data_IF_760247130686
#
_entry.id   IF_760247130686
#
_cell.length_a   1.000
_cell.length_b   1.000
_cell.length_c   1.000
_cell.angle_alpha   90.00
_cell.angle_beta   90.00
_cell.angle_gamma   90.00
#
_symmetry.space_group_name_H-M   'P 1'
#
loop_
_entity.id
_entity.type
_entity.pdbx_description
1 polymer ?
#
# COMPACT_ATOMS: atom_id res chain seq x y z
N UNK A 1 -28.28 -17.65 -2.04
CA UNK A 1 -28.18 -16.08 -1.65
C UNK A 1 -27.28 -16.45 0.03
N UNK A 2 -26.49 -17.54 0.43
CA UNK A 2 -26.12 -17.39 1.55
C UNK A 2 -24.37 -17.31 1.89
N UNK A 3 -23.69 -17.21 0.37
CA UNK A 3 -22.00 -16.86 0.89
C UNK A 3 -21.77 -15.95 1.33
N UNK A 4 -22.32 -14.34 0.88
CA UNK A 4 -22.17 -13.08 1.50
C UNK A 4 -22.67 -12.85 2.91
N UNK A 5 -23.69 -13.43 3.21
CA UNK A 5 -23.94 -13.74 4.82
C UNK A 5 -23.40 -14.14 5.63
N UNK A 6 -23.06 -15.44 5.14
CA UNK A 6 -21.65 -15.87 5.91
C UNK A 6 -20.20 -15.26 5.93
N UNK A 7 -19.56 -14.72 5.16
CA UNK A 7 -18.15 -13.90 4.67
C UNK A 7 -19.15 -12.11 6.22
N UNK A 8 -20.03 -11.58 6.26
CA UNK A 8 -20.32 -10.28 6.48
C UNK A 8 -20.37 -11.37 8.19
N UNK A 9 -20.80 -12.63 9.00
CA UNK A 9 -21.03 -12.99 10.15
C UNK A 9 -19.66 -13.23 10.44
N UNK A 10 -18.62 -13.42 9.41
CA UNK A 10 -17.23 -13.94 10.08
C UNK A 10 -16.66 -12.37 10.23
N UNK A 11 -17.26 -11.44 9.83
CA UNK A 11 -16.83 -9.71 10.07
C UNK A 11 -17.15 -9.47 11.20
N UNK A 12 -18.35 -10.10 11.82
CA UNK A 12 -18.95 -9.30 13.20
C UNK A 12 -18.87 -10.57 14.09
N UNK A 13 -18.06 -11.43 14.05
CA UNK A 13 -17.67 -12.39 15.13
C UNK A 13 -16.41 -11.93 16.26
N UNK A 14 -16.72 -12.76 17.47
CA UNK A 14 -15.38 -12.56 18.50
C UNK A 14 -14.08 -12.90 17.93
N UNK A 15 -13.84 -13.60 16.92
CA UNK A 15 -12.77 -14.06 16.34
C UNK A 15 -12.50 -12.87 14.73
N UNK A 16 -13.43 -12.21 14.40
CA UNK A 16 -13.31 -11.15 13.47
C UNK A 16 -11.66 -10.44 13.72
N UNK A 17 -11.07 -11.07 11.73
CA UNK A 17 -10.15 -10.44 11.55
C UNK A 17 -9.71 -8.86 11.59
N UNK A 18 -9.09 -8.15 12.28
CA UNK A 18 -8.73 -6.69 11.69
C UNK A 18 -8.36 -6.28 10.27
N UNK A 19 -8.30 -5.13 10.18
CA UNK A 19 -7.95 -4.43 8.82
C UNK A 19 -8.11 -5.79 7.49
N UNK A 20 -9.27 -6.36 7.39
CA UNK A 20 -9.41 -7.08 6.23
C UNK A 20 -10.88 -6.61 5.77
N UNK A 21 -10.46 -6.90 4.44
CA UNK A 21 -11.57 -6.57 3.27
C UNK A 21 -11.89 -7.48 2.50
N UNK A 22 -12.65 -8.06 3.17
CA UNK A 22 -13.46 -9.62 2.76
C UNK A 22 -14.35 -9.31 1.38
N UNK A 23 -14.40 -10.12 0.24
CA UNK A 23 -14.29 -10.58 -0.87
C UNK A 23 -15.39 -11.57 -0.79
N UNK A 24 -16.74 -12.01 -0.60
CA UNK A 24 -17.76 -13.24 -0.92
C UNK A 24 -18.61 -12.87 -2.06
N UNK A 25 -18.75 -13.73 -2.94
CA UNK A 25 -19.55 -14.12 -3.96
C UNK A 25 -19.91 -15.54 -4.35
N UNK A 26 -20.56 -16.19 -4.65
CA UNK A 26 -20.99 -17.54 -5.77
C UNK A 26 -20.22 -18.44 -4.90
N UNK A 27 -19.97 -18.54 -3.45
CA UNK A 27 -19.28 -19.30 -2.42
C UNK A 27 -18.04 -19.01 -2.65
N UNK A 28 -17.04 -18.05 -3.35
CA UNK A 28 -15.74 -18.31 -3.37
C UNK A 28 -15.83 -16.56 -1.97
N UNK A 29 -14.26 -17.17 -1.52
CA UNK A 29 -14.26 -15.66 -0.18
C UNK A 29 -12.39 -15.45 -0.86
N UNK A 30 -12.02 -14.39 -0.75
CA UNK A 30 -10.95 -13.73 -1.21
C UNK A 30 -10.41 -12.49 -0.19
N UNK A 31 -9.47 -12.09 0.25
CA UNK A 31 -9.26 -11.20 0.78
C UNK A 31 -8.71 -9.54 -0.08
N UNK A 32 -8.81 -8.98 -0.27
CA UNK A 32 -8.43 -7.38 -0.76
C UNK A 32 -7.21 -7.06 0.15
N UNK A 33 -6.27 -6.98 -1.17
CA UNK A 33 -5.04 -6.15 -0.23
C UNK A 33 -4.57 -4.95 -0.78
N UNK A 34 -4.35 -3.91 0.10
CA UNK A 34 -3.65 -2.47 -0.27
C UNK A 34 -2.31 -1.97 -0.16
N UNK A 35 -1.38 -2.25 -0.66
CA UNK A 35 -0.56 -2.46 -1.08
C UNK A 35 0.46 -1.00 -1.37
N UNK A 36 1.57 -0.62 -1.09
CA UNK A 36 2.27 0.85 -1.48
C UNK A 36 3.55 0.57 -2.24
N UNK A 37 3.38 1.18 -3.27
CA UNK A 37 4.89 0.92 -4.25
C UNK A 37 6.28 1.02 -3.45
N UNK A 38 7.05 0.79 -3.85
CA UNK A 38 8.66 1.52 -3.09
C UNK A 38 8.62 3.32 -3.08
N UNK A 39 8.29 3.81 -4.43
CA UNK A 39 8.27 4.98 -4.96
C UNK A 39 9.60 5.43 -4.80
N UNK A 40 9.96 6.88 -5.58
CA UNK A 40 11.00 7.56 -5.60
C UNK A 40 11.54 9.14 -4.21
N UNK A 41 12.23 9.30 -4.24
CA UNK A 41 12.75 10.39 -3.43
C UNK A 41 13.32 11.83 -4.58
N UNK A 42 12.49 12.45 -4.71
CA UNK A 42 13.39 13.78 -4.82
C UNK A 42 14.21 15.34 -4.01
N UNK A 43 15.14 15.58 -4.46
CA UNK A 43 15.46 16.69 -4.22
C UNK A 43 14.84 17.82 -4.12
N UNK A 44 14.60 18.86 -3.43
CA UNK A 44 13.65 20.26 -3.29
C UNK A 44 14.02 20.66 -4.73
N UNK A 45 14.88 20.55 -5.23
CA UNK A 45 15.27 21.42 -6.38
C UNK A 45 14.66 20.77 -7.69
N UNK A 46 14.41 19.58 -7.33
CA UNK A 46 13.53 18.86 -8.53
C UNK A 46 12.05 18.48 -8.60
N UNK A 47 11.33 18.58 -7.24
CA UNK A 47 10.30 18.95 -7.09
C UNK A 47 9.05 19.20 -7.78
N UNK A 48 9.32 19.11 -9.45
CA UNK A 48 8.49 19.88 -10.20
C UNK A 48 7.25 18.51 -10.61
N UNK A 49 5.94 19.23 -11.08
CA UNK A 49 4.97 17.94 -11.90
C UNK A 49 5.83 17.67 -12.79
N UNK A 50 6.74 18.11 -13.86
CA UNK A 50 6.83 17.65 -14.72
C UNK A 50 8.38 16.43 -14.54
N UNK A 51 8.83 16.47 -13.04
CA UNK A 51 10.11 15.55 -13.00
C UNK A 51 9.23 14.49 -12.09
N UNK A 52 8.14 14.95 -11.75
CA UNK A 52 7.29 13.43 -11.13
C UNK A 52 6.52 12.71 -12.19
N UNK A 53 6.34 13.53 -12.77
CA UNK A 53 5.55 12.72 -14.43
C UNK A 53 6.45 11.71 -15.29
N UNK A 54 7.90 12.23 -15.35
CA UNK A 54 8.91 11.63 -16.15
C UNK A 54 9.79 10.45 -15.41
N UNK A 55 9.05 10.55 -13.79
CA UNK A 55 9.25 9.28 -13.20
C UNK A 55 8.25 8.15 -12.82
N UNK A 56 7.30 8.29 -13.90
CA UNK A 56 5.87 7.81 -13.18
C UNK A 56 6.46 6.20 -13.59
N UNK A 57 7.02 5.80 -14.34
CA UNK A 57 6.99 4.24 -13.76
C UNK A 57 7.69 3.44 -12.94
N UNK A 58 8.53 4.20 -12.46
CA UNK A 58 9.25 4.12 -11.22
C UNK A 58 8.69 3.93 -10.00
N UNK A 59 7.43 5.37 -10.12
CA UNK A 59 6.31 4.98 -9.14
C UNK A 59 5.56 4.01 -8.51
N UNK A 60 4.90 3.98 -10.44
CA UNK A 60 4.27 2.47 -10.65
C UNK A 60 4.32 1.13 -10.23
N UNK A 61 5.87 1.22 -10.49
CA UNK A 61 6.87 -0.06 -10.15
C UNK A 61 6.31 -1.03 -8.92
N UNK A 62 5.61 -1.87 -9.14
CA UNK A 62 5.49 -2.62 -8.11
C UNK A 62 6.50 -4.06 -7.43
N UNK A 63 7.47 -3.42 -7.40
CA UNK A 63 8.45 -4.64 -7.10
C UNK A 63 8.59 -3.94 -5.74
N UNK A 64 8.92 -4.59 -4.48
CA UNK A 64 9.00 -4.35 -3.05
C UNK A 64 7.93 -3.39 -2.93
N UNK A 65 6.59 -3.75 -3.14
CA UNK A 65 5.62 -2.92 -2.37
C UNK A 65 4.95 -3.91 -1.41
N UNK A 66 4.29 -2.91 -0.72
CA UNK A 66 4.26 -3.13 1.00
C UNK A 66 3.42 -3.09 1.17
N UNK A 67 2.09 -3.90 2.03
CA UNK A 67 1.47 -3.36 2.91
C UNK A 67 1.58 -2.64 4.03
N UNK A 68 1.62 -1.17 3.70
CA UNK A 68 1.68 -0.43 5.05
C UNK A 68 0.14 -0.68 6.42
N UNK A 69 0.95 -1.44 7.63
CA UNK A 69 0.14 -1.15 8.86
C UNK A 69 -0.28 -0.09 9.69
N UNK A 70 0.80 0.50 9.85
CA UNK A 70 0.69 1.90 10.52
C UNK A 70 1.15 3.19 9.79
N UNK A 71 0.74 4.47 10.35
CA UNK A 71 1.04 5.17 9.46
C UNK A 71 2.44 5.84 9.48
N UNK A 72 3.01 5.71 10.42
CA UNK A 72 4.06 5.85 10.55
C UNK A 72 5.56 5.47 9.48
N UNK A 73 4.75 4.10 8.89
CA UNK A 73 5.53 3.20 8.19
C UNK A 73 5.78 3.71 6.80
N UNK A 74 4.98 5.01 6.33
CA UNK A 74 5.35 6.09 5.06
C UNK A 74 6.01 7.19 5.37
N UNK A 75 6.07 7.26 6.64
CA UNK A 75 7.07 8.70 6.96
C UNK A 75 8.31 8.23 6.88
N UNK A 76 8.90 7.05 7.78
CA UNK A 76 10.08 5.90 7.51
C UNK A 76 10.77 6.08 6.22
N UNK A 77 9.73 4.88 5.22
CA UNK A 77 10.23 4.66 4.12
C UNK A 77 10.68 6.10 3.69
N UNK A 78 9.81 7.30 3.25
CA UNK A 78 10.25 8.40 2.42
C UNK A 78 11.46 9.05 3.24
N UNK A 79 11.59 9.01 4.53
CA UNK A 79 13.11 9.79 5.58
C UNK A 79 13.58 8.66 4.75
N UNK A 80 13.96 7.72 5.12
CA UNK A 80 14.76 6.59 4.55
C UNK A 80 15.52 6.95 3.24
N UNK A 81 14.51 6.97 2.17
CA UNK A 81 14.71 7.28 1.13
C UNK A 81 15.59 8.37 1.08
N UNK A 82 15.10 9.74 1.94
CA UNK A 82 16.02 11.03 2.04
C UNK A 82 16.88 10.80 1.98
N UNK A 83 17.36 10.09 3.24
CA UNK A 83 18.69 9.83 3.97
C UNK A 83 19.73 9.23 3.22
N UNK A 84 19.52 8.28 1.93
CA UNK A 84 20.26 7.54 1.17
C UNK A 84 20.52 8.50 0.16
N UNK A 85 19.49 8.99 -0.37
CA UNK A 85 20.34 10.43 -1.63
C UNK A 85 21.05 11.20 -0.81
N UNK A 86 21.29 11.51 0.46
CA UNK A 86 22.15 12.64 0.95
C UNK A 86 23.34 11.63 1.32
N UNK A 87 23.27 10.60 1.21
CA UNK A 87 24.44 9.94 1.53
C UNK A 87 25.17 9.74 0.65
N UNK A 88 24.44 9.17 -0.65
CA UNK A 88 25.14 9.23 -2.03
C UNK A 88 25.14 10.29 -2.80
N UNK A 89 25.06 11.38 -2.44
CA UNK A 89 25.71 12.60 -3.25
C UNK A 89 27.14 12.85 -3.14
#
# INVERSE_FOLDING_TARGET
>A
MESVTTGLLTLCDKDAPNRTILCAGAGGYARTHIYETDGIYLAPEDQTPENVRANMDAIENTDNQKVLIGGFQQTDKFVAKAIDYIKNK
#
